data_IF_853647288089
#
_entry.id   IF_853647288089
#
_cell.length_a   1.000
_cell.length_b   1.000
_cell.length_c   1.000
_cell.angle_alpha   90.00
_cell.angle_beta   90.00
_cell.angle_gamma   90.00
#
_symmetry.space_group_name_H-M   'P 1'
#
loop_
_entity.id
_entity.type
_entity.pdbx_description
1 polymer ?
#
# COMPACT_ATOMS: atom_id res chain seq x y z
N UNK A 1 8.34 -14.65 2.57
CA UNK A 1 9.79 -14.29 0.93
C UNK A 1 9.16 -13.02 0.28
N UNK A 2 8.38 -12.46 0.44
CA UNK A 2 8.02 -11.78 -0.35
C UNK A 2 7.63 -9.97 -0.13
N UNK A 3 8.10 -9.74 1.25
CA UNK A 3 7.82 -8.33 2.05
C UNK A 3 9.23 -7.74 1.39
N UNK A 4 10.41 -8.27 2.01
CA UNK A 4 11.63 -8.10 1.58
C UNK A 4 11.86 -7.64 -0.09
N UNK A 5 11.92 -7.40 -0.67
CA UNK A 5 11.98 -7.23 -2.29
C UNK A 5 11.61 -6.28 -2.88
N UNK A 6 10.37 -5.52 -2.19
CA UNK A 6 9.90 -4.45 -2.85
C UNK A 6 10.30 -3.21 -1.76
N UNK A 7 10.78 -3.06 -0.68
CA UNK A 7 10.79 -2.15 0.19
C UNK A 7 12.47 -2.16 0.41
N UNK A 8 13.41 -2.51 -0.27
CA UNK A 8 14.63 -2.47 0.31
C UNK A 8 15.68 -1.27 -0.19
N UNK A 9 14.56 -0.01 -1.18
CA UNK A 9 14.90 1.04 -1.47
C UNK A 9 14.24 1.98 -0.90
N UNK A 10 13.17 1.68 -0.42
CA UNK A 10 12.11 2.96 0.18
C UNK A 10 12.93 4.11 1.03
N UNK A 11 13.07 5.15 1.05
CA UNK A 11 13.07 6.07 1.87
C UNK A 11 12.64 5.95 3.38
N UNK A 12 12.86 6.27 4.49
CA UNK A 12 11.77 6.56 5.59
C UNK A 12 10.40 7.27 5.40
N UNK A 13 10.67 8.03 4.81
CA UNK A 13 9.21 9.02 4.03
C UNK A 13 8.23 8.08 3.03
N UNK A 14 8.90 7.58 2.38
CA UNK A 14 8.20 6.94 1.41
C UNK A 14 7.86 5.24 2.34
N UNK A 15 8.57 4.50 3.41
CA UNK A 15 7.75 3.63 3.97
C UNK A 15 6.91 4.41 4.87
N UNK A 16 6.25 5.63 5.31
CA UNK A 16 5.63 6.16 6.52
C UNK A 16 4.28 6.51 5.33
N UNK A 17 4.28 7.06 3.92
CA UNK A 17 3.46 6.86 2.99
C UNK A 17 2.90 5.44 2.70
N UNK A 18 3.63 4.61 2.62
CA UNK A 18 3.03 3.41 2.21
C UNK A 18 2.22 3.08 3.47
N UNK A 19 2.86 3.11 4.59
CA UNK A 19 1.85 2.71 5.80
C UNK A 19 0.68 3.64 6.39
N UNK A 20 0.92 4.91 5.56
CA UNK A 20 -0.49 5.98 6.17
C UNK A 20 -1.62 5.04 5.17
N UNK A 21 -1.32 4.74 3.67
CA UNK A 21 -2.02 4.36 2.80
C UNK A 21 -2.90 2.93 2.89
N UNK A 22 -1.83 2.32 3.66
CA UNK A 22 -2.40 1.00 4.39
C UNK A 22 -3.06 0.72 5.14
N UNK A 23 -3.38 1.84 5.98
CA UNK A 23 -3.94 2.37 7.70
C UNK A 23 -5.51 2.79 6.52
N UNK A 24 -5.04 3.91 6.12
CA UNK A 24 -6.17 4.45 5.38
C UNK A 24 -7.27 3.69 4.73
N UNK A 25 -6.58 2.54 3.56
CA UNK A 25 -7.50 1.64 2.89
C UNK A 25 -8.05 0.79 3.58
N UNK A 26 -7.31 -0.10 4.95
CA UNK A 26 -7.78 -0.90 5.75
C UNK A 26 -8.97 -0.46 6.58
N UNK A 27 -8.78 0.73 7.04
CA UNK A 27 -9.91 1.53 7.82
C UNK A 27 -11.14 1.68 7.01
N UNK A 28 -11.19 2.21 5.71
CA UNK A 28 -12.21 2.26 4.98
C UNK A 28 -13.14 0.98 4.56
N UNK A 29 -12.32 0.11 4.41
CA UNK A 29 -12.62 -1.27 4.10
C UNK A 29 -13.17 -1.76 5.43
N UNK A 30 -12.86 -1.31 6.69
CA UNK A 30 -13.10 -2.03 7.72
C UNK A 30 -12.14 -3.42 7.77
N UNK A 31 -11.00 -3.61 6.98
CA UNK A 31 -10.49 -4.78 7.32
C UNK A 31 -9.09 -4.79 8.06
N UNK A 32 -8.74 -3.97 9.17
CA UNK A 32 -7.56 -3.42 9.54
C UNK A 32 -7.15 -4.79 10.38
N UNK A 33 -8.15 -5.73 11.26
CA UNK A 33 -8.19 -6.37 12.14
C UNK A 33 -7.83 -7.72 10.98
N UNK A 34 -7.84 -7.47 9.73
CA UNK A 34 -7.82 -9.00 8.82
C UNK A 34 -6.32 -9.31 8.33
N UNK A 35 -5.22 -9.70 8.94
CA UNK A 35 -4.02 -9.66 8.69
C UNK A 35 -3.50 -10.13 6.66
N UNK A 36 -4.63 -10.67 6.55
CA UNK A 36 -4.62 -11.29 4.96
C UNK A 36 -4.78 -10.03 4.11
N UNK A 37 -5.77 -9.17 4.86
CA UNK A 37 -6.63 -8.46 4.01
C UNK A 37 -5.58 -6.98 3.88
N UNK A 38 -4.96 -7.06 5.19
CA UNK A 38 -3.95 -6.15 5.00
C UNK A 38 -2.72 -6.29 3.88
N UNK A 39 -2.01 -7.41 4.27
CA UNK A 39 -1.25 -7.94 3.68
C UNK A 39 -1.28 -7.96 1.90
N UNK A 40 -2.40 -7.97 1.60
CA UNK A 40 -2.95 -7.89 -0.06
C UNK A 40 -3.04 -6.29 -0.42
N UNK A 41 -3.88 -5.49 0.58
CA UNK A 41 -3.60 -3.64 0.48
C UNK A 41 -1.65 -3.40 0.27
N UNK A 42 -1.12 -3.92 1.30
CA UNK A 42 0.50 -3.63 1.00
C UNK A 42 0.87 -4.14 -0.39
N UNK A 43 0.74 -5.50 -0.56
CA UNK A 43 0.97 -6.17 -2.03
C UNK A 43 0.66 -4.70 -3.40
N UNK A 44 -0.31 -4.39 -3.21
CA UNK A 44 -1.16 -3.92 -4.08
C UNK A 44 -0.39 -2.24 -4.15
N UNK A 45 0.05 -1.85 -2.84
CA UNK A 45 0.56 -0.50 -2.69
C UNK A 45 1.88 -0.72 -3.44
N UNK A 46 2.62 -1.73 -2.77
CA UNK A 46 4.37 -2.48 -3.12
C UNK A 46 4.36 -2.40 -4.59
N UNK A 47 2.99 -2.74 -5.40
CA UNK A 47 2.96 -3.34 -6.73
C UNK A 47 3.01 -1.81 -7.53
N UNK A 48 2.16 -1.25 -6.91
CA UNK A 48 1.44 0.34 -7.47
C UNK A 48 2.76 1.27 -7.36
N UNK A 49 4.32 1.27 -6.17
CA UNK A 49 4.99 1.84 -6.03
C UNK A 49 6.73 1.76 -7.48
N UNK A 50 6.19 0.05 -7.64
CA UNK A 50 7.28 -0.22 -8.64
C UNK A 50 6.52 0.14 -9.81
N UNK A 51 5.71 0.24 -10.43
CA UNK A 51 4.89 0.96 -11.36
C UNK A 51 5.30 2.61 -11.42
N UNK A 52 6.11 2.93 -10.72
CA UNK A 52 6.57 4.37 -10.00
C UNK A 52 5.58 5.06 -9.73
N UNK A 53 4.30 4.92 -9.31
CA UNK A 53 3.28 6.03 -8.42
C UNK A 53 3.67 6.11 -6.71
N UNK A 54 4.70 6.73 -7.03
CA UNK A 54 5.17 7.62 -5.51
C UNK A 54 4.59 8.72 -4.53
N UNK A 55 3.42 9.08 -4.82
CA UNK A 55 2.35 9.99 -3.94
C UNK A 55 1.69 9.30 -3.45
N UNK A 56 1.39 9.62 -2.07
CA UNK A 56 0.15 9.05 -0.94
C UNK A 56 -1.39 9.44 -2.26
N UNK A 57 -1.22 10.37 -2.77
CA UNK A 57 -2.50 10.62 -3.06
C UNK A 57 -3.01 9.63 -4.48
N UNK A 58 -2.08 9.37 -5.04
CA UNK A 58 -1.96 8.70 -6.22
C UNK A 58 -2.30 6.95 -6.29
N UNK A 59 -1.82 6.93 -5.16
CA UNK A 59 -1.48 5.14 -4.62
C UNK A 59 -2.92 4.87 -3.99
N UNK A 60 -3.76 6.12 -3.22
CA UNK A 60 -5.04 5.81 -2.38
C UNK A 60 -6.00 6.17 -3.53
N UNK A 61 -6.21 6.86 -4.49
CA UNK A 61 -6.52 6.72 -6.25
C UNK A 61 -6.74 5.45 -6.53
N UNK A 62 -5.64 4.74 -6.76
CA UNK A 62 -5.14 3.71 -7.68
C UNK A 62 -6.03 2.62 -6.73
N UNK A 63 -5.56 2.47 -5.54
CA UNK A 63 -6.37 1.51 -4.64
C UNK A 63 -7.83 1.74 -4.59
N UNK A 64 -8.41 2.96 -4.82
CA UNK A 64 -9.48 2.83 -5.14
C UNK A 64 -10.37 2.87 -6.19
N UNK A 65 -9.78 2.92 -6.96
CA UNK A 65 -10.21 2.81 -8.91
C UNK A 65 -9.73 0.93 -8.86
N UNK A 66 -8.93 0.32 -8.42
CA UNK A 66 -8.53 -1.10 -8.66
C UNK A 66 -9.68 -1.72 -8.31
N UNK A 67 -10.65 -1.62 -7.44
CA UNK A 67 -12.14 -2.04 -7.23
C UNK A 67 -13.05 -2.03 -8.36
N UNK A 68 -12.53 -2.65 -9.85
CA UNK A 68 -13.11 -3.19 -10.52
C UNK A 68 -12.93 -4.87 -10.97
#
# INVERSE_FOLDING_TARGET
MLVELACSHLTKEEIRVCVDVVKTISRERGCEKDGAAVGKIMHAVAHLFSQGMRKSEELVAAMRGEAT
#
